data_IF_362409832534
#
_entry.id   IF_362409832534
#
_cell.length_a   1.000
_cell.length_b   1.000
_cell.length_c   1.000
_cell.angle_alpha   90.00
_cell.angle_beta   90.00
_cell.angle_gamma   90.00
#
_symmetry.space_group_name_H-M   'P 1'
#
loop_
_entity.id
_entity.type
_entity.pdbx_description
1 polymer ?
#
# COMPACT_ATOMS: atom_id res chain seq x y z
N UNK A 1 23.97 -24.77 61.52
CA UNK A 1 25.14 -25.19 61.39
C UNK A 1 25.23 -25.35 59.48
N UNK A 2 26.32 -24.84 58.97
CA UNK A 2 27.06 -24.30 57.36
C UNK A 2 25.87 -24.12 56.83
N UNK A 3 25.65 -22.95 55.96
CA UNK A 3 26.86 -22.16 55.51
C UNK A 3 27.50 -22.67 54.14
N UNK A 4 26.99 -22.22 53.10
CA UNK A 4 27.48 -22.71 51.51
C UNK A 4 26.96 -21.56 50.77
N UNK A 5 28.38 -20.70 50.26
CA UNK A 5 28.25 -19.72 49.38
C UNK A 5 29.18 -19.99 48.53
N UNK A 6 28.44 -19.94 47.07
CA UNK A 6 29.16 -19.92 46.07
C UNK A 6 29.37 -18.73 45.29
N UNK A 7 30.32 -17.91 45.67
CA UNK A 7 30.43 -16.49 44.77
C UNK A 7 31.10 -17.38 43.15
N UNK A 8 30.70 -16.99 41.89
CA UNK A 8 31.37 -16.90 40.69
C UNK A 8 31.15 -15.25 40.52
N UNK A 9 32.96 -15.12 40.16
CA UNK A 9 33.15 -13.62 39.42
C UNK A 9 33.94 -13.63 38.28
N UNK A 10 33.55 -12.74 37.55
CA UNK A 10 34.34 -12.49 35.82
C UNK A 10 34.33 -12.72 35.03
N UNK A 11 34.48 -11.63 34.26
CA UNK A 11 34.57 -11.42 32.76
C UNK A 11 33.66 -11.17 31.89
N UNK A 12 33.34 -10.76 30.91
CA UNK A 12 34.17 -9.79 30.12
C UNK A 12 33.69 -8.87 29.79
N UNK A 13 34.40 -7.15 29.98
CA UNK A 13 34.14 -6.02 29.03
C UNK A 13 34.05 -6.40 27.55
N UNK A 14 33.47 -6.22 26.17
CA UNK A 14 33.42 -5.94 25.19
C UNK A 14 32.99 -4.93 25.25
N UNK A 15 33.60 -3.50 24.87
CA UNK A 15 33.33 -2.59 24.40
C UNK A 15 34.02 -2.43 22.61
N UNK A 16 32.26 -2.31 22.21
CA UNK A 16 32.68 -2.38 20.60
C UNK A 16 32.97 -1.05 20.40
N UNK A 17 33.49 -0.33 19.66
CA UNK A 17 33.72 0.98 19.21
C UNK A 17 32.76 1.24 18.08
N UNK A 18 31.83 2.47 17.94
CA UNK A 18 31.40 3.20 16.88
C UNK A 18 32.66 2.93 15.68
N UNK A 19 32.22 2.63 14.36
CA UNK A 19 33.03 3.75 13.03
C UNK A 19 31.47 3.97 12.51
N UNK A 20 31.61 5.04 12.92
CA UNK A 20 30.86 6.53 11.74
C UNK A 20 31.49 6.64 10.36
N UNK A 21 30.51 5.49 9.66
CA UNK A 21 30.81 6.20 8.13
C UNK A 21 29.55 6.08 6.94
N UNK A 22 29.20 7.73 7.53
CA UNK A 22 28.12 8.23 6.68
C UNK A 22 28.87 8.42 4.69
N UNK A 23 28.35 7.72 4.45
CA UNK A 23 28.77 7.63 3.05
C UNK A 23 27.54 8.55 2.23
N UNK A 24 27.63 9.79 2.33
CA UNK A 24 26.49 10.66 1.27
C UNK A 24 27.21 11.03 0.41
N UNK A 25 26.66 9.84 -0.93
CA UNK A 25 26.86 9.92 -2.44
C UNK A 25 25.82 11.07 -2.68
N UNK A 26 26.11 12.28 -2.54
CA UNK A 26 25.37 13.50 -3.27
C UNK A 26 25.87 13.12 -4.70
N UNK A 27 25.36 13.08 -5.70
CA UNK A 27 25.58 12.87 -6.93
C UNK A 27 24.54 13.99 -7.78
N UNK A 28 25.42 15.09 -7.61
CA UNK A 28 25.02 16.25 -8.32
C UNK A 28 24.95 15.85 -10.15
N UNK A 29 23.95 15.84 -10.39
CA UNK A 29 23.11 15.78 -11.42
C UNK A 29 22.82 17.02 -12.04
N UNK A 30 23.35 18.06 -12.66
CA UNK A 30 23.45 19.35 -13.50
C UNK A 30 22.06 19.05 -14.38
N UNK A 31 20.89 19.46 -13.47
CA UNK A 31 19.71 19.55 -13.99
C UNK A 31 20.03 20.76 -15.40
N UNK A 32 20.10 20.36 -16.36
CA UNK A 32 20.47 21.91 -17.63
C UNK A 32 18.49 22.02 -17.21
N UNK A 33 18.37 23.59 -17.16
CA UNK A 33 16.97 24.10 -17.10
C UNK A 33 17.25 24.41 -18.18
N UNK A 34 16.08 23.77 -19.43
CA UNK A 34 15.76 23.95 -20.95
C UNK A 34 14.10 23.41 -20.93
N UNK A 35 13.23 24.04 -20.98
CA UNK A 35 12.76 25.28 -21.32
C UNK A 35 11.58 25.55 -21.36
N UNK A 36 10.94 26.85 -21.71
CA UNK A 36 9.35 27.17 -21.27
C UNK A 36 8.21 26.11 -22.04
N UNK A 37 7.60 25.50 -21.28
CA UNK A 37 6.38 24.58 -21.66
C UNK A 37 5.36 25.35 -21.66
N UNK A 38 4.82 25.78 -23.12
CA UNK A 38 3.48 26.15 -23.11
C UNK A 38 2.53 25.43 -22.68
N UNK A 39 1.54 25.97 -21.88
CA UNK A 39 0.61 25.53 -20.74
C UNK A 39 -0.50 24.98 -22.00
N UNK A 40 0.08 23.63 -22.09
CA UNK A 40 -1.27 22.49 -22.11
C UNK A 40 -1.92 22.38 -20.69
N UNK A 41 -3.10 21.77 -21.29
CA UNK A 41 -4.40 21.20 -20.02
C UNK A 41 -3.39 20.39 -18.96
N UNK A 42 -3.21 20.95 -17.83
CA UNK A 42 -2.22 20.28 -16.68
C UNK A 42 -2.99 19.26 -16.40
N UNK A 43 -3.37 18.35 -17.25
CA UNK A 43 -4.01 16.92 -16.82
C UNK A 43 -3.68 16.04 -15.18
N UNK A 44 -4.54 15.73 -14.45
CA UNK A 44 -3.78 15.03 -13.25
C UNK A 44 -2.95 13.64 -13.63
N UNK A 45 -1.82 14.01 -12.69
CA UNK A 45 -0.98 12.70 -13.60
C UNK A 45 -1.00 11.58 -11.83
N UNK A 46 -0.42 10.19 -12.06
CA UNK A 46 0.07 9.72 -11.34
C UNK A 46 1.11 9.71 -10.83
N UNK A 47 1.84 9.07 -10.08
CA UNK A 47 3.24 8.83 -9.91
C UNK A 47 3.21 7.83 -9.22
N UNK A 48 4.10 6.97 -9.08
CA UNK A 48 4.33 5.27 -8.49
C UNK A 48 5.66 5.03 -8.00
N UNK A 49 5.61 4.84 -6.10
CA UNK A 49 6.87 4.96 -5.56
C UNK A 49 6.66 3.46 -4.75
N UNK A 50 7.95 2.84 -5.02
CA UNK A 50 7.83 1.56 -4.59
C UNK A 50 8.77 1.43 -2.81
N UNK A 51 7.94 1.09 -1.80
CA UNK A 51 8.60 1.57 -0.75
C UNK A 51 9.04 0.06 -0.29
N UNK A 52 10.41 -0.33 -0.11
CA UNK A 52 10.71 -1.58 0.64
C UNK A 52 10.64 -1.57 2.61
N UNK A 53 9.31 -0.88 2.93
CA UNK A 53 9.32 -0.29 4.31
C UNK A 53 8.75 -1.46 5.06
N UNK A 54 8.52 -3.10 4.20
CA UNK A 54 8.48 -4.06 5.40
C UNK A 54 9.48 -4.60 5.60
N UNK A 55 10.09 -3.95 7.27
CA UNK A 55 11.46 -4.39 7.27
C UNK A 55 11.62 -4.59 8.92
N UNK A 56 11.58 -5.13 9.85
CA UNK A 56 11.77 -5.57 10.90
C UNK A 56 10.52 -5.20 11.84
N UNK A 57 10.67 -4.17 13.08
CA UNK A 57 10.06 -4.21 14.13
C UNK A 57 8.51 -3.27 13.62
N UNK A 58 8.75 -2.21 12.71
CA UNK A 58 8.35 -1.54 12.13
C UNK A 58 6.91 -2.30 10.71
N UNK A 59 5.71 -2.16 10.89
CA UNK A 59 5.04 -2.96 9.57
C UNK A 59 4.14 -2.06 8.72
N UNK A 60 3.50 -2.44 7.87
CA UNK A 60 2.51 -1.49 7.12
C UNK A 60 1.76 -0.28 8.33
N UNK A 61 1.30 -0.65 9.43
CA UNK A 61 0.74 0.55 11.13
C UNK A 61 1.62 1.35 10.59
N UNK A 62 2.32 1.49 10.51
CA UNK A 62 4.15 2.71 10.55
C UNK A 62 3.84 3.77 9.13
N UNK A 63 3.29 3.73 8.24
CA UNK A 63 2.79 4.04 6.36
C UNK A 63 2.12 5.27 6.62
N UNK A 64 3.29 6.68 6.89
CA UNK A 64 2.16 7.98 6.58
C UNK A 64 1.97 8.04 5.52
N UNK A 65 0.14 8.25 5.30
CA UNK A 65 -0.38 8.53 4.27
C UNK A 65 -1.69 9.17 4.35
N UNK A 66 -2.47 9.65 3.17
CA UNK A 66 -3.97 10.05 3.23
C UNK A 66 -4.50 9.01 3.41
N UNK A 67 -4.30 8.06 2.48
CA UNK A 67 -5.12 6.58 2.62
C UNK A 67 -4.44 5.71 2.63
N UNK A 68 -4.92 4.37 3.23
CA UNK A 68 -3.89 3.37 3.49
C UNK A 68 -5.37 2.14 3.15
N UNK A 69 -4.55 1.36 1.85
CA UNK A 69 -5.55 -0.14 1.15
C UNK A 69 -5.20 -1.06 2.39
N UNK A 70 -6.71 -1.90 2.74
CA UNK A 70 -6.09 -2.88 2.98
C UNK A 70 -7.09 -3.31 2.49
N UNK A 71 -6.86 -4.77 2.04
CA UNK A 71 -7.61 -6.13 1.39
C UNK A 71 -7.96 -7.02 2.45
N UNK A 72 -9.42 -7.42 2.09
CA UNK A 72 -10.36 -8.47 3.07
C UNK A 72 -10.88 -9.23 1.91
N UNK A 73 -11.04 -10.69 2.27
CA UNK A 73 -11.97 -11.74 1.54
C UNK A 73 -12.71 -12.30 2.56
N UNK A 74 -14.04 -12.15 2.03
CA UNK A 74 -15.00 -12.57 2.12
C UNK A 74 -15.07 -14.07 3.04
N UNK A 75 -15.71 -14.36 4.40
CA UNK A 75 -15.95 -15.17 5.17
C UNK A 75 -14.70 -15.45 5.96
N UNK A 76 -13.62 -14.54 5.68
CA UNK A 76 -12.19 -15.15 6.28
C UNK A 76 -12.04 -14.35 7.65
N UNK A 77 -10.70 -14.37 8.22
CA UNK A 77 -10.60 -13.72 9.25
C UNK A 77 -9.42 -12.38 8.81
N UNK A 78 -9.15 -11.44 9.01
CA UNK A 78 -8.17 -10.54 9.02
C UNK A 78 -7.03 -10.80 8.36
N UNK A 79 -6.49 -11.04 7.35
CA UNK A 79 -5.28 -11.61 6.71
C UNK A 79 -4.30 -10.20 7.88
N UNK A 80 -3.23 -11.05 7.55
CA UNK A 80 -1.73 -10.43 8.66
C UNK A 80 -1.95 -9.38 8.62
N UNK A 81 -1.90 -8.66 7.81
CA UNK A 81 -1.43 -7.33 7.25
C UNK A 81 -2.20 -6.20 7.88
N UNK A 82 -3.55 -6.47 7.53
CA UNK A 82 -5.10 -6.33 7.91
C UNK A 82 -5.27 -5.95 9.84
N UNK A 83 -4.85 -7.11 10.04
CA UNK A 83 -4.61 -7.29 11.25
C UNK A 83 -3.61 -7.45 12.27
N UNK A 84 -2.36 -6.77 12.08
CA UNK A 84 -1.18 -5.61 12.37
C UNK A 84 -1.84 -4.18 12.09
N UNK A 85 -2.01 -3.93 11.17
CA UNK A 85 -2.71 -2.64 11.34
C UNK A 85 -4.51 -2.60 12.53
N UNK A 86 -4.93 -3.52 12.46
CA UNK A 86 -6.31 -3.99 13.17
C UNK A 86 -5.95 -3.44 14.83
N UNK A 87 -4.50 -4.41 15.61
CA UNK A 87 -3.73 -4.50 16.60
C UNK A 87 -3.15 -2.90 17.07
N UNK A 88 -3.02 -2.27 16.31
CA UNK A 88 -2.04 -0.92 16.36
C UNK A 88 -3.17 0.35 16.86
N UNK A 89 -4.39 -0.48 16.05
CA UNK A 89 -5.78 0.60 16.18
C UNK A 89 -6.53 0.17 17.36
N UNK A 90 -6.21 -0.89 18.37
CA UNK A 90 -6.90 -1.54 19.61
C UNK A 90 -8.50 -2.14 18.87
N UNK A 91 -8.55 -3.25 17.60
CA UNK A 91 -9.47 -3.69 17.68
C UNK A 91 -10.05 -2.94 16.86
N UNK A 92 -10.21 -1.50 16.28
CA UNK A 92 -10.67 -0.54 15.93
C UNK A 92 -11.68 -1.11 14.43
N UNK A 93 -10.78 -1.84 13.27
CA UNK A 93 -11.30 -2.03 12.04
C UNK A 93 -11.94 -3.48 12.51
N UNK A 94 -11.78 -4.19 13.32
CA UNK A 94 -12.53 -5.39 13.62
C UNK A 94 -14.29 -5.56 14.68
N UNK A 95 -14.05 -4.35 14.99
CA UNK A 95 -15.45 -3.20 15.65
C UNK A 95 -15.92 -2.66 14.66
N UNK A 96 -15.49 -2.00 13.58
CA UNK A 96 -16.40 -1.26 12.41
C UNK A 96 -16.50 -2.48 11.41
N UNK A 97 -15.77 -3.67 10.96
CA UNK A 97 -16.93 -5.14 10.11
C UNK A 97 -17.73 -5.35 11.01
N UNK A 98 -17.90 -5.95 12.27
CA UNK A 98 -19.06 -6.18 13.23
C UNK A 98 -20.01 -5.17 13.02
N UNK A 99 -20.00 -4.24 13.22
CA UNK A 99 -21.43 -3.39 13.42
C UNK A 99 -21.67 -3.50 12.04
N UNK A 100 -22.81 -4.57 12.22
CA UNK A 100 -24.20 -4.35 11.12
C UNK A 100 -24.80 -3.38 10.47
N UNK A 101 -24.67 -1.97 10.86
CA UNK A 101 -25.10 -0.92 9.93
C UNK A 101 -24.57 -0.86 8.67
N UNK A 102 -23.21 -1.41 9.03
CA UNK A 102 -21.70 -1.04 7.89
C UNK A 102 -22.21 -2.51 6.77
N UNK A 103 -22.95 -3.43 7.31
CA UNK A 103 -23.63 -4.16 5.76
C UNK A 103 -22.18 -4.86 5.64
N UNK A 104 -20.73 -4.78 6.15
CA UNK A 104 -19.97 -5.49 5.20
C UNK A 104 -20.02 -6.61 5.52
N UNK A 105 -19.57 -7.68 4.36
CA UNK A 105 -19.35 -9.37 3.96
C UNK A 105 -18.71 -9.51 3.46
N UNK A 106 -17.52 -8.60 2.59
CA UNK A 106 -16.25 -8.90 2.26
C UNK A 106 -16.37 -9.00 0.53
N UNK A 107 -17.62 -8.64 -0.19
CA UNK A 107 -17.99 -8.72 -1.47
C UNK A 107 -17.33 -8.06 -2.42
N UNK A 108 -16.99 -8.40 -3.36
CA UNK A 108 -15.77 -7.75 -4.72
C UNK A 108 -16.41 -6.60 -4.64
N UNK A 109 -15.37 -5.12 -3.95
CA UNK A 109 -15.65 -3.84 -4.46
C UNK A 109 -16.46 -3.32 -3.41
N UNK A 110 -17.06 -3.61 -2.33
CA UNK A 110 -17.51 -3.55 -0.87
C UNK A 110 -16.58 -2.47 -0.50
N UNK A 111 -16.15 -1.30 0.08
CA UNK A 111 -15.45 -0.42 0.64
C UNK A 111 -16.03 0.15 1.86
N UNK A 112 -14.99 0.21 2.90
CA UNK A 112 -15.39 0.64 4.02
C UNK A 112 -13.99 1.83 4.27
N UNK A 113 -14.43 2.84 4.63
CA UNK A 113 -13.51 3.95 4.89
C UNK A 113 -13.42 4.14 6.04
N UNK A 114 -12.38 4.68 6.97
CA UNK A 114 -12.22 5.16 8.33
C UNK A 114 -11.44 5.52 8.57
N UNK A 115 -11.57 6.66 9.18
CA UNK A 115 -10.89 7.99 10.19
C UNK A 115 -10.78 7.42 11.34
N UNK A 116 -8.91 6.86 11.25
CA UNK A 116 -8.11 7.01 12.82
C UNK A 116 -7.86 7.69 13.83
N UNK A 117 -8.16 7.88 14.49
CA UNK A 117 -7.43 8.75 15.35
C UNK A 117 -6.08 8.31 15.85
N UNK A 118 -4.77 9.26 15.81
CA UNK A 118 -3.56 8.95 15.85
C UNK A 118 -2.67 7.97 15.40
N UNK A 119 -3.77 7.76 14.06
CA UNK A 119 -2.60 6.35 13.07
C UNK A 119 -1.63 7.42 12.12
N UNK A 120 -0.85 6.72 11.88
CA UNK A 120 -0.06 7.62 10.63
C UNK A 120 -0.80 7.73 9.15
N UNK A 121 -1.44 7.07 9.22
CA UNK A 121 -2.26 6.82 7.98
C UNK A 121 -3.38 7.82 8.64
N UNK A 122 -4.32 9.14 7.73
CA UNK A 122 -5.27 9.94 8.09
C UNK A 122 -6.36 8.97 7.78
N UNK A 123 -7.05 8.26 6.71
CA UNK A 123 -7.43 6.97 6.25
C UNK A 123 -7.36 6.04 6.30
N UNK A 124 -8.07 4.85 6.47
CA UNK A 124 -7.65 3.52 6.07
C UNK A 124 -9.09 3.24 5.16
N UNK A 125 -8.92 2.48 3.72
CA UNK A 125 -9.71 1.66 3.39
C UNK A 125 -9.74 0.60 3.34
N UNK A 126 -10.87 0.03 3.69
CA UNK A 126 -10.99 -1.66 3.55
C UNK A 126 -11.76 -1.71 2.36
N UNK A 127 -11.44 -2.86 1.49
CA UNK A 127 -12.34 -3.35 0.35
C UNK A 127 -11.86 -5.01 0.16
N UNK A 128 -13.57 -5.60 -0.26
CA UNK A 128 -13.62 -6.64 -0.32
C UNK A 128 -13.59 -7.08 -1.63
N UNK A 129 -12.24 -8.30 -1.42
CA UNK A 129 -12.18 -8.84 -2.46
C UNK A 129 -12.66 -10.41 -3.09
N UNK A 130 -13.94 -10.35 -2.63
CA UNK A 130 -14.53 -11.34 -2.82
C UNK A 130 -14.64 -12.70 -2.04
N UNK A 131 -15.11 -14.24 -2.20
CA UNK A 131 -14.80 -15.29 -1.66
C UNK A 131 -13.36 -15.68 -1.86
N UNK A 132 -13.36 -16.82 -0.98
CA UNK A 132 -11.60 -17.40 -1.29
C UNK A 132 -11.81 -17.99 -2.63
N UNK A 133 -10.76 -18.01 -3.12
CA UNK A 133 -10.69 -19.03 -4.45
C UNK A 133 -11.01 -18.50 -5.81
N UNK A 134 -11.70 -17.24 -5.24
CA UNK A 134 -12.14 -15.95 -6.48
C UNK A 134 -11.43 -15.43 -7.04
N UNK A 135 -10.03 -14.96 -6.32
CA UNK A 135 -9.10 -13.92 -6.36
C UNK A 135 -8.33 -13.79 -7.45
N UNK A 136 -9.75 -13.10 -8.17
CA UNK A 136 -9.16 -13.50 -9.99
C UNK A 136 -8.14 -11.77 -10.59
N UNK A 137 -7.48 -11.65 -11.76
CA UNK A 137 -7.19 -10.04 -11.82
C UNK A 137 -8.27 -8.77 -11.78
N UNK A 138 -9.61 -9.42 -11.91
CA UNK A 138 -10.59 -8.80 -12.09
C UNK A 138 -11.29 -8.13 -10.71
N UNK A 139 -11.09 -8.76 -9.77
CA UNK A 139 -11.43 -8.43 -8.47
C UNK A 139 -10.69 -7.11 -7.77
N UNK A 140 -9.13 -8.04 -7.93
CA UNK A 140 -8.31 -6.95 -8.05
C UNK A 140 -8.41 -5.46 -8.58
N UNK A 141 -8.77 -5.31 -9.95
CA UNK A 141 -9.01 -4.16 -10.62
C UNK A 141 -10.13 -3.23 -10.25
N UNK A 142 -11.32 -4.62 -9.86
CA UNK A 142 -12.74 -3.73 -9.10
C UNK A 142 -12.01 -2.96 -7.49
N UNK A 143 -11.52 -3.37 -7.20
CA UNK A 143 -11.17 -3.37 -5.32
C UNK A 143 -9.81 -2.01 -5.67
N UNK A 144 -9.38 -2.48 -6.73
CA UNK A 144 -8.45 -0.84 -6.85
C UNK A 144 -8.95 0.34 -7.68
N UNK A 145 -9.94 0.23 -8.20
CA UNK A 145 -10.31 0.82 -8.65
C UNK A 145 -11.55 1.84 -7.90
N UNK A 146 -12.46 1.44 -7.25
CA UNK A 146 -13.14 1.60 -6.04
C UNK A 146 -12.44 2.59 -4.95
N UNK A 147 -11.26 1.74 -4.62
CA UNK A 147 -10.14 2.61 -3.34
C UNK A 147 -9.79 4.21 -3.74
N UNK A 148 -9.59 4.29 -5.54
CA UNK A 148 -8.38 4.68 -6.14
C UNK A 148 -9.72 6.35 -5.70
N UNK A 149 -10.80 6.21 -6.45
CA UNK A 149 -12.20 6.66 -6.53
C UNK A 149 -12.69 7.52 -5.17
N UNK A 150 -12.72 6.43 -4.17
CA UNK A 150 -12.90 7.05 -3.04
C UNK A 150 -11.73 7.96 -2.87
N UNK A 151 -10.61 7.96 -2.67
CA UNK A 151 -9.36 8.43 -2.43
C UNK A 151 -9.70 9.43 -3.40
N UNK A 152 -9.71 9.91 -4.43
CA UNK A 152 -9.71 11.17 -5.28
C UNK A 152 -11.08 12.58 -4.86
N UNK A 153 -12.23 11.36 -4.72
CA UNK A 153 -13.68 12.01 -3.98
C UNK A 153 -12.78 12.45 -2.48
N UNK A 154 -11.93 11.75 -1.73
CA UNK A 154 -11.68 12.78 -0.42
C UNK A 154 -10.51 13.66 -0.65
N UNK A 155 -10.39 13.88 -1.95
CA UNK A 155 -9.13 15.28 -2.01
C UNK A 155 -7.68 14.21 -1.38
N UNK A 156 -7.48 12.70 -1.47
CA UNK A 156 -6.51 12.24 -0.86
C UNK A 156 -5.36 12.50 -2.12
N UNK A 157 -4.21 13.25 -1.54
CA UNK A 157 -3.27 12.71 -2.71
C UNK A 157 -1.86 11.83 -2.66
N UNK A 158 -2.18 11.07 -1.55
CA UNK A 158 -1.45 10.14 -1.66
C UNK A 158 -2.07 8.56 -1.41
N UNK A 159 -2.10 7.61 -1.89
CA UNK A 159 -2.42 6.50 -1.89
C UNK A 159 -1.46 5.28 -1.43
N UNK A 160 -1.62 4.33 -0.09
CA UNK A 160 -0.19 3.46 0.16
C UNK A 160 -1.34 2.15 -0.13
N UNK A 161 -0.52 1.33 -0.90
CA UNK A 161 -1.25 0.17 -0.94
C UNK A 161 0.22 -0.79 -0.66
N UNK A 162 -0.48 -2.17 0.67
CA UNK A 162 0.74 -2.93 0.99
C UNK A 162 0.87 -4.10 -0.07
N UNK A 163 1.47 -4.41 -0.72
CA UNK A 163 1.55 -5.54 -1.92
C UNK A 163 2.67 -6.66 -1.47
N UNK A 164 2.05 -7.58 -1.10
CA UNK A 164 2.59 -9.16 -0.57
C UNK A 164 2.16 -10.05 -1.37
N UNK A 165 3.17 -11.14 -1.04
CA UNK A 165 3.41 -12.31 -1.98
C UNK A 165 2.00 -13.29 -1.30
N UNK A 166 0.78 -13.49 -2.16
CA UNK A 166 -0.12 -13.98 -1.41
C UNK A 166 -0.22 -15.45 -2.05
N UNK A 167 -0.17 -15.93 -1.30
CA UNK A 167 -0.44 -17.91 -1.53
C UNK A 167 -1.46 -18.07 -2.21
N UNK A 168 -2.71 -17.18 -1.52
CA UNK A 168 -4.41 -17.45 -1.88
C UNK A 168 -4.00 -16.20 -3.24
N UNK A 169 -3.38 -15.95 -3.89
CA UNK A 169 -3.78 -15.22 -5.29
C UNK A 169 -3.17 -15.91 -6.54
N UNK A 170 -3.72 -16.25 -7.81
CA UNK A 170 -2.70 -16.54 -9.00
C UNK A 170 -1.81 -15.71 -9.34
N UNK A 171 -2.17 -14.49 -8.68
CA UNK A 171 -1.41 -12.88 -9.07
C UNK A 171 -0.29 -13.11 -8.82
N UNK A 172 0.90 -13.37 -9.75
CA UNK A 172 2.34 -12.90 -9.00
C UNK A 172 2.18 -11.18 -8.81
N UNK A 173 3.49 -10.75 -7.74
CA UNK A 173 3.95 -9.27 -7.55
C UNK A 173 3.88 -8.61 -9.01
N UNK A 174 4.48 -9.33 -9.73
CA UNK A 174 4.82 -8.12 -10.79
C UNK A 174 3.34 -7.82 -11.47
N UNK A 175 2.53 -9.12 -11.39
CA UNK A 175 0.66 -9.10 -12.50
C UNK A 175 0.01 -7.54 -11.35
N UNK A 176 0.22 -7.76 -10.00
CA UNK A 176 -0.31 -6.72 -9.22
C UNK A 176 -0.12 -5.61 -9.26
N UNK A 177 1.58 -5.10 -9.53
CA UNK A 177 1.63 -3.71 -9.58
C UNK A 177 1.17 -3.31 -10.84
N UNK A 178 1.35 -4.34 -12.29
CA UNK A 178 0.86 -4.01 -13.36
C UNK A 178 -0.91 -3.61 -13.52
N UNK A 179 -1.58 -3.80 -12.77
CA UNK A 179 -2.33 -4.21 -12.57
C UNK A 179 -2.94 -2.75 -12.12
N UNK A 180 -2.57 -2.62 -11.00
CA UNK A 180 -2.68 -1.26 -9.88
C UNK A 180 -1.93 0.29 -11.12
N UNK A 181 -1.20 0.17 -11.54
CA UNK A 181 -0.63 0.95 -12.66
C UNK A 181 -1.77 1.20 -13.98
N UNK A 182 -2.18 -0.05 -13.93
CA UNK A 182 -3.31 0.16 -15.38
C UNK A 182 -4.40 0.64 -14.63
N UNK A 183 -5.05 0.65 -13.78
CA UNK A 183 -6.26 0.79 -13.14
C UNK A 183 -6.22 2.47 -12.97
N UNK A 184 -4.98 2.60 -12.15
CA UNK A 184 -5.10 4.16 -12.03
C UNK A 184 -4.80 5.38 -12.81
N UNK A 185 -4.09 4.87 -13.56
CA UNK A 185 -3.93 5.57 -14.95
C UNK A 185 -5.03 5.65 -15.84
N UNK A 186 -5.85 4.50 -16.01
CA UNK A 186 -7.11 4.47 -16.81
C UNK A 186 -8.52 5.43 -16.10
N UNK A 187 -8.19 5.30 -14.41
CA UNK A 187 -9.12 5.93 -14.19
C UNK A 187 -9.08 7.52 -14.14
N UNK A 188 -8.17 7.78 -13.65
CA UNK A 188 -7.36 9.42 -14.11
C UNK A 188 -7.57 9.73 -15.90
N UNK A 189 -7.21 9.01 -16.73
CA UNK A 189 -8.04 9.65 -17.92
C UNK A 189 -9.14 9.25 -17.96
N UNK A 190 -9.92 9.08 -17.43
CA UNK A 190 -11.29 9.06 -17.50
C UNK A 190 -11.98 10.48 -17.35
N UNK A 191 -13.14 11.22 -17.71
CA UNK A 191 -13.70 12.10 -18.09
C UNK A 191 -13.79 12.20 -16.87
N UNK A 192 -14.29 12.20 -15.75
CA UNK A 192 -14.29 12.23 -14.19
C UNK A 192 -13.10 12.58 -13.71
N UNK A 193 -11.92 12.94 -14.13
CA UNK A 193 -10.78 13.15 -13.72
C UNK A 193 -9.80 13.89 -14.81
N UNK A 194 -10.15 13.64 -16.25
CA UNK A 194 -9.01 14.44 -17.26
C UNK A 194 -9.00 15.97 -17.19
N UNK A 195 -10.18 16.85 -16.81
CA UNK A 195 -9.80 18.44 -16.35
C UNK A 195 -9.22 18.63 -15.16
N UNK A 196 -9.17 17.78 -14.37
CA UNK A 196 -9.03 18.16 -12.86
C UNK A 196 -6.82 18.23 -12.88
N UNK A 197 -6.33 19.34 -11.98
CA UNK A 197 -4.75 18.98 -12.31
C UNK A 197 -4.38 18.96 -10.66
N UNK A 198 -3.15 18.22 -10.76
CA UNK A 198 -2.53 17.90 -9.65
C UNK A 198 -1.67 16.66 -9.96
N UNK A 199 -1.14 16.15 -8.83
CA UNK A 199 -0.73 14.67 -8.50
C UNK A 199 -1.27 13.86 -7.82
N UNK A 200 -1.20 12.85 -8.25
CA UNK A 200 -1.95 11.24 -7.23
C UNK A 200 -0.72 10.87 -6.78
N UNK A 201 -0.21 10.56 -6.15
CA UNK A 201 0.99 9.47 -5.65
C UNK A 201 0.47 8.20 -5.27
N UNK A 202 0.93 7.07 -5.68
CA UNK A 202 0.28 5.75 -5.44
C UNK A 202 1.93 4.82 -4.77
N UNK A 203 1.90 4.63 -3.67
CA UNK A 203 3.17 4.01 -3.02
C UNK A 203 2.68 2.46 -2.65
N UNK A 204 3.55 1.56 -3.27
CA UNK A 204 3.71 0.12 -3.59
C UNK A 204 4.49 -0.27 -1.89
N UNK A 205 3.88 -0.60 -0.75
CA UNK A 205 4.44 -0.87 0.22
C UNK A 205 4.73 -2.41 -0.07
N UNK A 206 5.80 -2.53 0.16
CA UNK A 206 6.14 -4.13 -0.19
C UNK A 206 7.41 -4.61 1.13
N UNK A 207 7.59 -5.94 0.70
CA UNK A 207 8.91 -6.13 1.30
C UNK A 207 10.17 -6.36 0.55
N UNK A 208 11.68 -6.00 1.21
CA UNK A 208 12.63 -5.21 0.15
C UNK A 208 13.11 -7.07 -0.99
N UNK A 209 12.12 -7.94 -1.03
CA UNK A 209 12.92 -9.15 -1.76
C UNK A 209 11.56 -9.22 -2.76
N UNK A 210 10.34 -8.36 -2.72
CA UNK A 210 9.15 -7.99 -3.36
C UNK A 210 10.22 -7.05 -4.31
N UNK A 211 10.93 -5.78 -3.75
CA UNK A 211 10.52 -4.41 -4.49
C UNK A 211 11.16 -4.62 -6.04
N UNK A 212 12.24 -4.93 -6.14
CA UNK A 212 12.25 -5.21 -8.01
C UNK A 212 11.06 -5.93 -8.84
N UNK A 213 10.46 -7.16 -8.24
CA UNK A 213 9.61 -7.52 -8.90
C UNK A 213 8.45 -6.64 -9.09
N UNK A 214 8.35 -5.65 -8.52
CA UNK A 214 7.39 -5.05 -8.20
C UNK A 214 7.48 -3.68 -9.13
N UNK A 215 8.70 -3.19 -9.25
CA UNK A 215 9.27 -2.10 -10.32
C UNK A 215 9.37 -2.66 -11.71
N UNK A 216 9.26 -4.02 -12.11
CA UNK A 216 9.32 -4.42 -13.39
C UNK A 216 8.15 -4.91 -13.37
N UNK A 217 6.94 -4.93 -12.87
CA UNK A 217 5.45 -4.58 -12.99
C UNK A 217 5.08 -3.60 -13.44
N UNK A 218 5.42 -2.41 -12.67
CA UNK A 218 5.24 -1.33 -12.74
C UNK A 218 5.85 -0.19 -14.66
N UNK A 219 7.21 -1.09 -14.33
CA UNK A 219 7.78 -0.86 -15.66
C UNK A 219 7.07 -1.26 -17.33
N UNK A 220 6.10 -2.04 -17.00
CA UNK A 220 5.29 -2.77 -17.74
C UNK A 220 4.67 -1.77 -18.54
N UNK A 221 4.38 -1.41 -19.48
CA UNK A 221 3.47 -0.58 -20.50
C UNK A 221 1.99 -0.29 -20.39
N UNK A 222 1.11 0.18 -19.88
CA UNK A 222 -0.24 0.01 -19.34
C UNK A 222 -0.94 -0.26 -20.58
N UNK A 223 -1.60 -2.19 -21.21
CA UNK A 223 -2.31 -1.91 -22.04
C UNK A 223 -3.72 -1.01 -21.58
N UNK A 224 -3.85 0.24 -22.10
CA UNK A 224 -5.02 0.80 -21.79
C UNK A 224 -6.65 0.55 -22.27
N UNK A 225 -6.63 -0.23 -23.70
CA UNK A 225 -6.92 -0.78 -23.89
C UNK A 225 -7.85 -2.10 -23.53
N UNK A 226 -6.75 -3.08 -23.44
CA UNK A 226 -6.78 -4.19 -22.29
C UNK A 226 -7.45 -3.82 -20.77
N UNK A 227 -8.28 -3.19 -20.65
CA UNK A 227 -9.40 -2.59 -19.24
C UNK A 227 -9.77 -4.23 -18.99
N UNK A 228 -9.25 -4.94 -18.05
CA UNK A 228 -9.45 -5.73 -17.14
C UNK A 228 -10.56 -5.80 -16.65
N UNK A 229 -11.37 -4.59 -16.54
CA UNK A 229 -11.90 -4.71 -15.21
C UNK A 229 -13.57 -4.37 -15.41
N UNK A 230 -13.83 -3.76 -16.79
CA UNK A 230 -15.05 -3.05 -16.62
C UNK A 230 -15.92 -3.60 -17.69
N UNK A 231 -15.88 -4.22 -18.15
CA UNK A 231 -17.33 -5.17 -19.06
C UNK A 231 -18.16 -6.01 -18.06
N UNK A 232 -18.97 -5.49 -17.73
CA UNK A 232 -20.24 -6.02 -17.06
C UNK A 232 -21.53 -5.31 -17.33
N UNK A 233 -21.63 -4.90 -18.44
CA UNK A 233 -23.46 -4.95 -18.90
C UNK A 233 -23.68 -5.99 -19.50
#
# INVERSE_FOLDING_TARGET
MRSGIITQSNRSILSFSDPSVVMSVRSSQRRKSRASSTGGPTTMKASFVVNPALKGAAGVESVETDVLLLCTVAGTELGPTTRAVDLSLNGLITRKLQTKKNGFTGEVGQLISIAPKGAPAKRISIVGLGEMGTLQPRNLCKAIHTTVEDALKRNASRLSIPVAANSMSQIKLKGQAKIIREVVESLLASAAYRDKEGEFEVELVCTPQAAHLIQQGLDIEPNLDSVCCLDDE
#
